data_IF_067696009181
#
_entry.id   IF_067696009181
#
_cell.length_a   1.000
_cell.length_b   1.000
_cell.length_c   1.000
_cell.angle_alpha   90.00
_cell.angle_beta   90.00
_cell.angle_gamma   90.00
#
_symmetry.space_group_name_H-M   'P 1'
#
loop_
_entity.id
_entity.type
_entity.pdbx_description
1 polymer ?
#
# COMPACT_ATOMS: atom_id res chain seq x y z
N UNK A 1 -76.96 -134.34 18.89
CA UNK A 1 -77.61 -132.93 18.24
C UNK A 1 -77.24 -132.38 19.71
N UNK A 2 -78.27 -132.27 20.71
CA UNK A 2 -78.37 -131.50 21.58
C UNK A 2 -77.00 -130.69 22.09
N UNK A 3 -76.14 -131.62 22.61
CA UNK A 3 -74.54 -131.04 22.99
C UNK A 3 -73.81 -130.13 22.24
N UNK A 4 -74.17 -130.63 20.45
CA UNK A 4 -73.71 -129.74 19.64
C UNK A 4 -74.42 -128.74 19.24
N UNK A 5 -75.82 -128.07 19.29
CA UNK A 5 -76.43 -127.37 19.39
C UNK A 5 -76.02 -126.18 20.63
N UNK A 6 -75.59 -126.86 21.39
CA UNK A 6 -74.97 -126.29 22.89
C UNK A 6 -73.72 -125.40 23.02
N UNK A 7 -72.68 -126.52 22.03
CA UNK A 7 -71.69 -125.79 21.49
C UNK A 7 -71.22 -124.75 20.72
N UNK A 8 -72.12 -124.84 19.54
CA UNK A 8 -72.33 -123.87 18.60
C UNK A 8 -73.05 -122.40 19.24
N UNK A 9 -73.99 -122.37 20.05
CA UNK A 9 -74.07 -121.43 20.73
C UNK A 9 -73.59 -120.83 21.63
N UNK A 10 -72.80 -121.48 22.86
CA UNK A 10 -71.78 -120.95 23.38
C UNK A 10 -70.19 -120.28 22.52
N UNK A 11 -69.93 -121.13 21.00
CA UNK A 11 -69.14 -120.28 20.16
C UNK A 11 -69.71 -119.34 19.98
N UNK A 12 -70.85 -119.34 18.93
CA UNK A 12 -71.34 -117.43 18.19
C UNK A 12 -71.56 -116.40 19.98
N UNK A 13 -71.42 -117.14 21.26
CA UNK A 13 -72.04 -115.98 22.25
C UNK A 13 -70.49 -115.57 22.43
N UNK A 14 -69.33 -116.52 22.19
CA UNK A 14 -68.05 -116.22 22.90
C UNK A 14 -67.27 -115.24 21.22
N UNK A 15 -68.05 -115.35 20.40
CA UNK A 15 -67.47 -114.69 18.99
C UNK A 15 -68.17 -113.45 19.02
N UNK A 16 -68.99 -113.43 19.58
CA UNK A 16 -70.01 -112.08 19.98
C UNK A 16 -69.25 -111.26 21.08
N UNK A 17 -68.86 -111.93 22.08
CA UNK A 17 -68.17 -111.00 23.01
C UNK A 17 -66.58 -110.27 22.78
N UNK A 18 -65.67 -111.50 22.16
CA UNK A 18 -64.53 -111.02 21.39
C UNK A 18 -65.10 -109.94 20.20
N UNK A 19 -65.94 -109.72 19.50
CA UNK A 19 -65.77 -108.68 18.49
C UNK A 19 -66.30 -107.60 19.17
N UNK A 20 -66.94 -107.79 20.37
CA UNK A 20 -67.66 -106.40 21.09
C UNK A 20 -66.04 -105.93 21.37
N UNK A 21 -65.28 -106.71 22.57
CA UNK A 21 -64.25 -106.22 22.70
C UNK A 21 -63.07 -105.78 21.78
N UNK A 22 -63.10 -106.16 20.77
CA UNK A 22 -62.36 -105.65 19.23
C UNK A 22 -62.67 -104.60 19.11
N UNK A 23 -64.34 -104.35 18.66
CA UNK A 23 -64.90 -103.03 18.27
C UNK A 23 -64.59 -101.93 19.17
N UNK A 24 -64.65 -102.35 20.90
CA UNK A 24 -64.17 -101.52 21.76
C UNK A 24 -62.87 -101.00 21.48
N UNK A 25 -61.84 -101.97 21.70
CA UNK A 25 -60.40 -101.22 21.33
C UNK A 25 -60.04 -100.65 20.18
N UNK A 26 -60.94 -101.08 18.66
CA UNK A 26 -60.81 -100.25 18.00
C UNK A 26 -61.27 -98.55 18.50
N UNK A 27 -62.71 -98.41 18.99
CA UNK A 27 -63.50 -97.28 19.12
C UNK A 27 -62.32 -96.20 19.74
N UNK A 28 -61.90 -96.92 20.95
CA UNK A 28 -60.82 -96.63 21.58
C UNK A 28 -59.20 -95.78 20.61
N UNK A 29 -58.56 -96.56 20.01
CA UNK A 29 -57.43 -96.31 19.38
C UNK A 29 -58.42 -95.00 18.44
N UNK A 30 -59.36 -95.08 17.36
CA UNK A 30 -60.33 -94.38 16.46
C UNK A 30 -60.33 -92.47 17.59
N UNK A 31 -60.98 -92.89 19.02
CA UNK A 31 -61.14 -91.63 19.64
C UNK A 31 -59.58 -91.09 20.16
N UNK A 32 -58.59 -91.69 20.40
CA UNK A 32 -57.59 -91.13 21.14
C UNK A 32 -56.89 -90.30 19.55
N UNK A 33 -56.38 -91.52 18.49
CA UNK A 33 -56.00 -90.69 17.19
C UNK A 33 -57.09 -88.94 16.91
N UNK A 34 -58.22 -89.82 17.19
CA UNK A 34 -59.14 -88.05 16.72
C UNK A 34 -58.43 -86.80 17.75
N UNK A 35 -58.67 -87.04 19.04
CA UNK A 35 -57.75 -86.38 19.61
C UNK A 35 -57.34 -85.90 19.67
N UNK A 36 -55.62 -86.21 19.26
CA UNK A 36 -54.54 -86.27 19.47
C UNK A 36 -54.96 -85.13 17.98
N UNK A 37 -55.20 -85.73 16.96
CA UNK A 37 -55.44 -85.08 15.47
C UNK A 37 -56.12 -83.38 16.05
N UNK A 38 -57.24 -83.09 16.92
CA UNK A 38 -57.59 -81.52 17.07
C UNK A 38 -56.81 -81.18 17.93
N UNK A 39 -55.97 -81.84 18.57
CA UNK A 39 -55.27 -81.48 19.49
C UNK A 39 -54.11 -80.58 18.84
N UNK A 40 -53.49 -81.13 17.76
CA UNK A 40 -52.33 -81.04 17.07
C UNK A 40 -53.02 -79.64 16.52
N UNK A 41 -54.02 -79.74 15.61
CA UNK A 41 -54.79 -78.99 14.58
C UNK A 41 -54.78 -77.52 15.53
N UNK A 42 -55.02 -77.43 16.67
CA UNK A 42 -55.93 -76.41 17.67
C UNK A 42 -54.21 -75.78 18.08
N UNK A 43 -53.25 -76.27 18.39
CA UNK A 43 -52.26 -75.43 18.44
C UNK A 43 -51.34 -75.42 17.40
N UNK A 44 -51.31 -75.93 16.12
CA UNK A 44 -50.69 -75.66 15.05
C UNK A 44 -51.51 -73.89 14.58
N UNK A 45 -52.81 -73.81 14.59
CA UNK A 45 -53.45 -72.97 14.22
C UNK A 45 -53.42 -71.93 15.34
N UNK A 46 -53.06 -71.60 16.41
CA UNK A 46 -52.96 -70.73 17.66
C UNK A 46 -51.29 -70.11 17.21
N UNK A 47 -50.58 -71.28 17.01
CA UNK A 47 -48.93 -70.26 16.88
C UNK A 47 -49.07 -69.90 15.68
N UNK A 48 -49.96 -70.34 14.45
CA UNK A 48 -49.71 -69.87 13.35
C UNK A 48 -50.45 -68.57 13.13
N UNK A 49 -51.54 -68.11 14.23
CA UNK A 49 -52.38 -66.64 14.52
C UNK A 49 -51.26 -65.90 15.11
N UNK A 50 -50.91 -66.22 16.06
CA UNK A 50 -49.89 -65.36 16.87
C UNK A 50 -48.89 -64.73 15.95
N UNK A 51 -48.18 -65.80 15.51
CA UNK A 51 -46.71 -65.91 14.34
C UNK A 51 -47.67 -64.57 13.14
N UNK A 52 -48.54 -64.62 12.57
CA UNK A 52 -48.99 -64.02 11.62
C UNK A 52 -49.09 -62.46 12.18
N UNK A 53 -49.56 -62.26 13.29
CA UNK A 53 -50.06 -61.01 14.62
C UNK A 53 -48.43 -60.58 14.47
N UNK A 54 -47.41 -61.15 14.97
CA UNK A 54 -46.31 -60.54 14.96
C UNK A 54 -45.66 -59.97 13.52
N UNK A 55 -46.04 -60.83 12.65
CA UNK A 55 -45.20 -60.19 11.42
C UNK A 55 -45.80 -59.41 11.29
N UNK A 56 -47.46 -58.98 10.86
CA UNK A 56 -48.48 -57.68 11.04
C UNK A 56 -47.69 -56.43 11.89
N UNK A 57 -46.92 -56.68 12.86
CA UNK A 57 -47.08 -55.50 13.86
C UNK A 57 -45.44 -55.49 13.09
N UNK A 58 -44.45 -55.98 12.99
CA UNK A 58 -43.17 -56.02 12.05
C UNK A 58 -43.71 -55.33 11.02
N UNK A 59 -43.88 -55.32 10.47
CA UNK A 59 -44.47 -54.72 9.17
C UNK A 59 -45.18 -53.21 9.59
N UNK A 60 -46.15 -53.31 10.45
CA UNK A 60 -46.46 -51.55 10.67
C UNK A 60 -45.25 -50.94 11.65
N UNK A 61 -44.15 -51.68 12.22
CA UNK A 61 -43.15 -51.11 12.49
C UNK A 61 -42.56 -50.44 11.42
N UNK A 62 -41.83 -51.75 10.62
CA UNK A 62 -40.83 -50.92 9.58
C UNK A 62 -41.77 -50.06 8.62
N UNK A 63 -43.06 -50.06 8.06
CA UNK A 63 -43.75 -48.89 7.58
C UNK A 63 -43.54 -47.50 8.55
N UNK A 64 -43.57 -47.36 9.52
CA UNK A 64 -43.26 -46.22 10.25
C UNK A 64 -42.12 -45.71 10.02
N UNK A 65 -41.00 -46.69 10.31
CA UNK A 65 -39.07 -46.47 10.26
C UNK A 65 -39.06 -45.75 8.66
N UNK A 66 -40.36 -46.42 7.53
CA UNK A 66 -39.56 -46.22 6.19
C UNK A 66 -40.19 -44.72 6.25
N UNK A 67 -41.47 -44.49 6.68
CA UNK A 67 -41.72 -42.93 6.69
C UNK A 67 -40.98 -41.99 7.08
N UNK A 68 -40.67 -42.05 8.31
CA UNK A 68 -39.88 -41.17 9.28
C UNK A 68 -38.14 -41.07 8.50
N UNK A 69 -37.75 -42.38 7.95
CA UNK A 69 -36.49 -42.35 6.92
C UNK A 69 -36.70 -41.96 5.59
N UNK A 70 -37.79 -41.28 5.11
CA UNK A 70 -38.22 -40.49 3.97
C UNK A 70 -38.43 -39.13 4.38
N UNK A 71 -38.88 -39.17 4.87
CA UNK A 71 -39.36 -37.10 5.90
C UNK A 71 -37.59 -37.24 6.32
N UNK A 72 -36.79 -37.48 6.91
CA UNK A 72 -34.98 -37.45 7.07
C UNK A 72 -34.33 -37.22 5.53
N UNK A 73 -34.96 -38.03 4.71
CA UNK A 73 -34.06 -37.81 3.32
C UNK A 73 -34.46 -36.76 2.55
N UNK A 74 -36.30 -36.37 2.47
CA UNK A 74 -36.30 -34.51 1.60
C UNK A 74 -36.18 -33.71 2.71
N UNK A 75 -35.74 -33.75 4.21
CA UNK A 75 -34.98 -32.75 5.20
C UNK A 75 -33.10 -32.33 4.22
N UNK A 76 -32.62 -33.68 4.52
CA UNK A 76 -31.53 -33.73 3.47
C UNK A 76 -31.38 -33.07 2.90
N UNK A 77 -32.11 -33.11 1.71
CA UNK A 77 -32.21 -32.63 0.20
C UNK A 77 -32.64 -31.12 0.14
N UNK A 78 -33.43 -30.70 1.65
CA UNK A 78 -33.63 -29.06 1.84
C UNK A 78 -32.27 -28.34 2.02
N UNK A 79 -31.63 -29.41 3.07
CA UNK A 79 -30.31 -28.87 3.99
C UNK A 79 -29.03 -28.52 2.80
N UNK A 80 -29.03 -29.90 1.78
CA UNK A 80 -27.92 -30.18 0.63
C UNK A 80 -28.27 -28.22 -0.68
N UNK A 81 -29.51 -27.81 -0.89
CA UNK A 81 -30.45 -26.62 -1.14
C UNK A 81 -29.28 -25.70 -1.09
N UNK A 82 -29.73 -25.48 0.77
CA UNK A 82 -29.60 -23.95 1.18
C UNK A 82 -27.91 -24.43 1.36
N UNK A 83 -26.97 -25.56 1.34
CA UNK A 83 -25.19 -25.44 1.58
C UNK A 83 -24.94 -25.03 -0.09
N UNK A 84 -25.93 -25.21 -1.32
CA UNK A 84 -25.65 -24.82 -2.77
C UNK A 84 -25.48 -23.26 -3.05
N UNK A 85 -26.85 -23.00 -1.95
CA UNK A 85 -27.10 -21.09 -2.08
C UNK A 85 -25.16 -20.84 -1.35
N UNK A 86 -25.24 -20.98 -0.34
CA UNK A 86 -24.03 -20.52 1.06
C UNK A 86 -22.58 -20.67 -0.13
N UNK A 87 -22.73 -21.70 -0.94
CA UNK A 87 -21.57 -21.79 -1.78
C UNK A 87 -21.30 -20.97 -2.66
N UNK A 88 -22.30 -20.37 -3.77
CA UNK A 88 -22.43 -19.64 -4.52
C UNK A 88 -22.55 -18.04 -3.48
N UNK A 89 -22.88 -17.66 -2.78
CA UNK A 89 -22.59 -16.59 -1.73
C UNK A 89 -21.04 -16.47 -1.58
N UNK A 90 -20.45 -17.32 -0.61
CA UNK A 90 -19.08 -17.45 -0.70
C UNK A 90 -18.04 -16.75 -1.95
N UNK A 91 -18.75 -17.51 -3.18
CA UNK A 91 -18.03 -17.39 -4.64
C UNK A 91 -18.02 -15.62 -5.14
N UNK A 92 -19.16 -15.41 -4.57
CA UNK A 92 -19.61 -13.81 -4.77
C UNK A 92 -19.18 -12.72 -3.82
N UNK A 93 -18.61 -12.82 -2.82
CA UNK A 93 -18.04 -12.08 -1.49
C UNK A 93 -16.51 -12.79 -1.84
N UNK A 94 -16.20 -13.32 -2.11
CA UNK A 94 -14.70 -13.83 -2.84
C UNK A 94 -14.13 -12.83 -4.35
N UNK A 95 -15.05 -12.72 -4.94
CA UNK A 95 -15.16 -11.96 -5.66
C UNK A 95 -14.99 -10.14 -5.83
N UNK A 96 -16.26 -10.33 -4.32
CA UNK A 96 -16.28 -8.62 -4.23
C UNK A 96 -15.29 -8.13 -3.51
N UNK A 97 -14.85 -8.70 -2.47
CA UNK A 97 -13.07 -8.38 -1.67
C UNK A 97 -12.19 -8.76 -2.59
N UNK A 98 -11.88 -9.21 -3.48
CA UNK A 98 -10.93 -9.06 -4.63
C UNK A 98 -11.46 -7.99 -5.41
N UNK A 99 -12.45 -7.14 -6.03
CA UNK A 99 -12.08 -6.12 -6.13
C UNK A 99 -12.12 -5.02 -5.21
N UNK A 100 -12.35 -5.37 -3.99
CA UNK A 100 -12.44 -4.28 -2.81
C UNK A 100 -10.38 -4.04 -2.44
N UNK A 101 -10.04 -5.24 -2.70
CA UNK A 101 -8.23 -5.26 -2.77
C UNK A 101 -7.87 -4.46 -3.94
N UNK A 102 -8.88 -4.93 -4.80
CA UNK A 102 -7.82 -3.92 -6.32
C UNK A 102 -8.25 -2.49 -6.18
N UNK A 103 -9.26 -1.86 -5.75
CA UNK A 103 -9.76 -0.43 -5.08
C UNK A 103 -8.85 0.31 -4.31
N UNK A 104 -8.13 -0.16 -2.98
CA UNK A 104 -7.71 0.12 -2.33
C UNK A 104 -6.11 0.30 -2.95
N UNK A 105 -5.40 -0.71 -3.86
CA UNK A 105 -4.35 -0.36 -4.08
C UNK A 105 -4.44 0.84 -5.00
N UNK A 106 -5.37 1.12 -6.24
CA UNK A 106 -5.92 2.15 -6.62
C UNK A 106 -5.83 3.31 -6.27
N UNK A 107 -6.36 3.46 -5.00
CA UNK A 107 -6.18 4.69 -4.49
C UNK A 107 -5.21 5.20 -3.66
N UNK A 108 -4.29 4.29 -3.23
CA UNK A 108 -3.00 4.43 -2.62
C UNK A 108 -2.15 4.54 -3.87
N UNK A 109 -2.13 4.19 -4.61
CA UNK A 109 -1.52 4.92 -6.47
C UNK A 109 -1.94 6.37 -6.30
N UNK A 110 -3.01 6.81 -6.15
CA UNK A 110 -3.38 8.15 -6.53
C UNK A 110 -2.87 8.92 -5.74
N UNK A 111 -3.04 8.39 -4.46
CA UNK A 111 -1.65 9.84 -3.39
C UNK A 111 -0.39 10.10 -4.29
N UNK A 112 0.04 8.80 -4.53
CA UNK A 112 1.37 8.40 -5.23
C UNK A 112 1.39 9.59 -5.97
N UNK A 113 0.41 9.84 -6.88
CA UNK A 113 0.49 10.40 -8.74
C UNK A 113 0.35 11.96 -8.00
N UNK A 114 -0.57 12.36 -7.18
CA UNK A 114 -1.39 13.50 -6.60
C UNK A 114 0.39 14.32 -6.26
N UNK A 115 0.72 13.80 -5.33
CA UNK A 115 1.92 13.97 -5.14
C UNK A 115 3.26 14.62 -5.68
N UNK A 116 3.49 13.46 -6.79
CA UNK A 116 3.94 13.40 -8.16
C UNK A 116 3.83 15.00 -8.81
N UNK A 117 2.84 14.86 -8.82
CA UNK A 117 2.11 16.50 -9.37
C UNK A 117 2.42 17.78 -9.24
N UNK A 118 2.51 17.29 -7.89
CA UNK A 118 2.88 18.87 -6.52
C UNK A 118 5.04 18.94 -6.98
N UNK A 119 4.95 17.66 -6.85
CA UNK A 119 7.04 18.16 -7.00
C UNK A 119 7.05 18.39 -8.23
N UNK A 120 6.27 18.14 -8.98
CA UNK A 120 6.75 18.50 -11.07
C UNK A 120 6.45 20.36 -10.58
N UNK A 121 5.82 20.66 -10.13
CA UNK A 121 5.56 22.19 -10.34
C UNK A 121 6.61 22.65 -9.58
N UNK A 122 7.17 22.35 -7.93
CA UNK A 122 8.04 22.59 -7.06
C UNK A 122 9.44 22.79 -7.76
N UNK A 123 10.14 21.43 -8.53
CA UNK A 123 11.02 21.60 -9.20
C UNK A 123 11.15 22.10 -10.27
N UNK A 124 10.37 22.75 -10.97
CA UNK A 124 10.37 23.27 -12.28
C UNK A 124 10.36 24.78 -11.80
N UNK A 125 9.65 25.38 -10.82
CA UNK A 125 9.67 26.63 -9.78
C UNK A 125 11.54 26.56 -9.22
N UNK A 126 11.90 25.68 -9.10
CA UNK A 126 13.27 25.70 -8.19
C UNK A 126 14.26 25.82 -9.81
N UNK A 127 14.32 25.23 -10.71
CA UNK A 127 15.00 25.06 -11.97
C UNK A 127 15.00 26.63 -12.47
N UNK A 128 13.60 26.86 -12.63
CA UNK A 128 13.45 28.84 -13.45
C UNK A 128 14.28 29.50 -12.58
N UNK A 129 13.82 29.58 -11.19
CA UNK A 129 14.94 30.28 -10.05
C UNK A 129 16.30 30.34 -10.22
N UNK A 130 16.94 28.70 -10.46
CA UNK A 130 18.25 28.62 -10.43
C UNK A 130 18.95 29.46 -11.99
N UNK A 131 18.04 29.17 -12.58
CA UNK A 131 18.32 29.42 -14.02
C UNK A 131 18.29 31.03 -14.24
N UNK A 132 17.37 31.88 -13.75
CA UNK A 132 17.09 33.07 -13.41
C UNK A 132 18.87 33.68 -12.60
N UNK A 133 18.67 33.02 -11.23
CA UNK A 133 20.02 33.56 -10.91
C UNK A 133 21.26 33.42 -11.31
N UNK A 134 21.52 32.07 -12.45
CA UNK A 134 22.42 31.89 -13.17
C UNK A 134 22.83 33.08 -14.30
N UNK A 135 21.78 33.42 -14.61
CA UNK A 135 21.88 34.58 -15.78
C UNK A 135 22.03 35.50 -15.10
N UNK A 136 21.80 36.44 -14.32
CA UNK A 136 21.88 38.02 -13.58
C UNK A 136 23.62 37.16 -12.70
N UNK A 137 24.09 36.38 -12.92
CA UNK A 137 25.41 35.77 -12.48
C UNK A 137 26.55 36.49 -13.64
N UNK A 138 26.22 36.09 -14.83
CA UNK A 138 26.69 35.92 -16.14
C UNK A 138 26.98 37.59 -16.89
N UNK A 139 25.99 38.27 -16.39
CA UNK A 139 26.27 40.00 -16.81
C UNK A 139 27.36 40.78 -16.14
N UNK A 140 28.16 40.75 -17.09
CA UNK A 140 29.33 41.72 -16.52
C UNK A 140 28.95 43.08 -15.89
N UNK A 141 29.15 42.73 -14.80
CA UNK A 141 29.26 43.82 -13.94
C UNK A 141 30.54 45.32 -14.30
N UNK A 142 30.18 46.17 -14.48
CA UNK A 142 30.93 47.28 -14.76
C UNK A 142 31.79 47.51 -13.76
N UNK A 143 33.03 46.56 -13.58
CA UNK A 143 34.23 47.21 -12.64
C UNK A 143 35.03 48.18 -13.34
N UNK A 144 35.16 49.17 -12.85
CA UNK A 144 35.88 50.65 -13.05
C UNK A 144 37.10 49.93 -12.37
N UNK A 145 37.98 48.91 -12.61
CA UNK A 145 39.17 48.72 -12.94
C UNK A 145 40.06 49.25 -12.21
N UNK A 146 40.34 49.23 -11.08
CA UNK A 146 41.29 49.60 -10.33
C UNK A 146 42.27 48.54 -9.61
N UNK A 147 43.58 48.03 -10.39
CA UNK A 147 44.57 46.99 -9.87
C UNK A 147 44.35 46.17 -10.31
N UNK A 148 45.93 45.06 -10.59
CA UNK A 148 45.74 44.08 -11.82
C UNK A 148 45.43 42.72 -11.00
N UNK A 149 44.95 42.09 -9.97
CA UNK A 149 44.87 41.14 -9.50
C UNK A 149 43.68 40.29 -9.52
N UNK A 150 42.83 40.82 -10.37
CA UNK A 150 41.13 40.26 -10.22
C UNK A 150 41.15 39.32 -11.19
N UNK A 151 42.15 39.02 -12.18
CA UNK A 151 41.97 38.00 -13.22
C UNK A 151 41.03 36.30 -12.56
N UNK A 152 42.16 35.98 -11.36
CA UNK A 152 41.88 34.40 -11.01
C UNK A 152 40.40 34.24 -10.42
N UNK A 153 39.75 34.75 -9.83
CA UNK A 153 38.47 35.10 -9.04
C UNK A 153 37.13 34.94 -9.90
N UNK A 154 37.22 35.99 -11.30
CA UNK A 154 36.85 36.09 -11.89
C UNK A 154 36.12 35.13 -12.72
N UNK A 155 37.17 34.03 -13.19
CA UNK A 155 37.32 32.30 -13.53
C UNK A 155 36.15 31.20 -12.55
N UNK A 156 36.63 32.22 -11.30
CA UNK A 156 35.93 30.96 -10.37
C UNK A 156 34.46 31.53 -10.28
N UNK A 157 33.87 31.98 -10.65
CA UNK A 157 32.84 32.39 -10.35
C UNK A 157 31.87 32.24 -11.95
N UNK A 158 32.75 32.52 -13.01
CA UNK A 158 32.41 31.98 -14.08
C UNK A 158 31.95 30.61 -14.58
N UNK A 159 32.89 29.62 -14.01
CA UNK A 159 33.09 28.13 -13.96
C UNK A 159 32.05 27.58 -12.70
N UNK A 160 31.58 28.36 -11.79
CA UNK A 160 30.33 27.99 -10.95
C UNK A 160 28.98 27.99 -11.82
N UNK A 161 28.67 29.10 -12.04
CA UNK A 161 27.39 29.27 -13.02
C UNK A 161 27.23 28.19 -14.04
N UNK A 162 28.12 27.89 -15.14
CA UNK A 162 27.75 26.73 -15.84
C UNK A 162 27.33 25.41 -15.00
N UNK A 163 28.32 24.97 -14.33
CA UNK A 163 28.39 23.87 -13.27
C UNK A 163 26.37 23.83 -12.69
N UNK A 164 26.36 25.50 -12.21
CA UNK A 164 24.72 24.87 -11.57
C UNK A 164 23.60 24.13 -12.74
N UNK A 165 23.66 25.23 -13.62
CA UNK A 165 22.81 24.72 -15.06
C UNK A 165 23.19 23.66 -14.97
N UNK A 166 24.29 22.88 -15.62
CA UNK A 166 23.99 21.35 -16.11
C UNK A 166 23.60 20.75 -14.30
N UNK A 167 24.20 20.82 -13.32
CA UNK A 167 23.41 20.33 -11.85
C UNK A 167 22.01 20.14 -12.03
N UNK A 168 21.42 21.43 -11.91
CA UNK A 168 20.11 21.46 -12.07
C UNK A 168 19.84 20.90 -13.58
N UNK A 169 20.17 20.48 -14.43
CA UNK A 169 19.74 19.77 -15.76
C UNK A 169 19.67 18.22 -15.62
N UNK A 170 20.94 17.46 -14.93
CA UNK A 170 21.20 16.88 -14.26
C UNK A 170 19.80 16.00 -13.41
N UNK A 171 19.51 16.73 -12.55
CA UNK A 171 18.70 16.54 -10.81
C UNK A 171 16.95 16.58 -12.23
N UNK A 172 17.31 17.70 -12.84
CA UNK A 172 15.57 17.45 -13.38
C UNK A 172 15.14 16.71 -14.49
N UNK A 173 16.76 15.92 -15.41
CA UNK A 173 16.20 15.11 -16.15
C UNK A 173 15.92 13.82 -15.28
N UNK A 174 16.66 13.16 -14.37
CA UNK A 174 16.26 12.03 -13.61
C UNK A 174 14.59 12.01 -12.70
N UNK A 175 14.42 12.95 -12.69
CA UNK A 175 13.30 13.60 -11.98
C UNK A 175 12.28 13.67 -13.04
N UNK A 176 12.67 13.71 -14.52
CA UNK A 176 11.12 13.52 -15.65
C UNK A 176 11.13 12.14 -15.54
N UNK A 177 12.46 11.55 -15.67
CA UNK A 177 12.55 9.99 -15.24
C UNK A 177 11.00 8.86 -14.84
N UNK A 178 11.25 9.55 -13.75
CA UNK A 178 10.78 8.76 -12.95
C UNK A 178 9.43 9.67 -12.89
N UNK A 179 8.94 10.69 -12.94
CA UNK A 179 7.65 11.07 -13.04
C UNK A 179 7.45 11.06 -14.55
N UNK A 180 7.43 10.66 -15.62
CA UNK A 180 6.97 9.64 -16.60
C UNK A 180 6.48 8.10 -16.16
N UNK A 181 7.74 7.65 -15.31
CA UNK A 181 7.31 6.36 -15.46
C UNK A 181 5.95 6.02 -14.29
N UNK A 182 5.94 6.92 -13.81
CA UNK A 182 4.31 7.49 -12.60
C UNK A 182 3.62 7.53 -13.53
N UNK A 183 3.39 8.17 -14.53
CA UNK A 183 2.33 8.83 -15.61
C UNK A 183 1.70 7.50 -16.03
N UNK A 184 3.31 7.06 -16.64
CA UNK A 184 2.90 5.93 -17.44
C UNK A 184 2.25 4.57 -16.58
N UNK A 185 2.57 4.63 -15.48
CA UNK A 185 1.71 3.38 -14.49
C UNK A 185 0.30 3.78 -14.14
N UNK A 186 0.07 5.13 -14.31
CA UNK A 186 -1.24 5.56 -14.22
C UNK A 186 -2.01 5.21 -15.11
N UNK A 187 -1.53 5.08 -16.04
CA UNK A 187 -2.98 4.89 -17.69
C UNK A 187 -2.97 3.36 -17.56
N UNK A 188 -1.96 2.49 -16.86
CA UNK A 188 -1.87 1.02 -16.43
C UNK A 188 -2.80 0.43 -15.41
N UNK A 189 -2.41 0.98 -14.17
CA UNK A 189 -3.03 0.87 -13.03
C UNK A 189 -4.47 0.81 -12.78
N UNK A 190 -5.53 1.96 -13.74
CA UNK A 190 -6.42 2.26 -13.72
C UNK A 190 -7.49 1.84 -15.37
N UNK A 191 -6.43 1.21 -15.40
CA UNK A 191 -7.34 0.06 -17.14
C UNK A 191 -7.96 -1.08 -15.98
N UNK A 192 -9.39 -1.41 -17.29
CA UNK A 192 -10.04 -2.14 -16.39
C UNK A 192 -9.18 -3.88 -16.68
N UNK A 193 -8.15 -3.89 -16.90
CA UNK A 193 -7.41 -5.35 -17.54
C UNK A 193 -6.68 -6.57 -16.45
N UNK A 194 -5.93 -5.25 -15.28
CA UNK A 194 -5.48 -5.70 -13.96
C UNK A 194 -5.96 -6.52 -13.23
N UNK A 195 -5.91 -7.29 -12.91
CA UNK A 195 -6.01 -7.89 -11.31
C UNK A 195 -5.47 -7.40 -10.01
N UNK A 196 -5.55 -7.72 -8.81
CA UNK A 196 -5.08 -7.31 -7.83
C UNK A 196 -4.04 -7.43 -7.97
N UNK A 197 -2.88 -8.32 -8.06
CA UNK A 197 -1.90 -8.83 -7.68
C UNK A 197 -1.19 -7.50 -8.62
N UNK A 198 -1.44 -7.49 -9.78
CA UNK A 198 -0.71 -6.76 -10.92
C UNK A 198 -1.16 -5.39 -10.02
N UNK A 199 -2.26 -5.08 -9.65
CA UNK A 199 -2.40 -3.44 -9.21
C UNK A 199 -1.36 -3.28 -8.05
N UNK A 200 -1.01 -4.29 -7.14
CA UNK A 200 -0.44 -4.27 -5.69
C UNK A 200 1.26 -3.68 -6.40
N UNK A 201 1.45 -4.62 -7.54
CA UNK A 201 3.05 -4.65 -7.93
C UNK A 201 3.56 -3.16 -8.97
N UNK A 202 2.11 -2.73 -9.41
CA UNK A 202 2.65 -1.79 -10.13
C UNK A 202 3.17 -0.21 -9.27
N UNK A 203 1.78 -0.55 -7.97
CA UNK A 203 1.48 0.87 -7.00
C UNK A 203 3.47 0.58 -6.27
N UNK A 204 3.79 -0.85 -5.98
CA UNK A 204 4.80 -0.58 -5.34
C UNK A 204 6.53 -0.22 -6.28
N UNK A 205 6.34 -0.67 -7.79
CA UNK A 205 7.32 0.37 -8.71
C UNK A 205 7.38 2.11 -8.53
N UNK A 206 5.78 2.09 -8.36
CA UNK A 206 5.32 3.55 -8.11
C UNK A 206 5.70 4.02 -6.89
N UNK A 207 5.43 3.88 -5.84
CA UNK A 207 6.49 3.99 -4.67
C UNK A 207 7.90 4.20 -4.72
N UNK A 208 8.41 3.41 -5.47
CA UNK A 208 10.23 3.51 -5.66
C UNK A 208 10.39 4.84 -6.40
N UNK A 209 10.14 4.94 -7.55
CA UNK A 209 9.91 6.17 -8.21
C UNK A 209 9.71 7.64 -7.73
N UNK A 210 8.50 7.60 -6.51
CA UNK A 210 8.02 8.63 -5.61
C UNK A 210 9.58 8.68 -5.07
N UNK A 211 10.17 7.80 -4.24
CA UNK A 211 11.73 8.23 -3.55
C UNK A 211 12.73 8.82 -4.13
N UNK A 212 12.66 8.29 -5.82
CA UNK A 212 13.38 9.24 -6.13
C UNK A 212 13.04 10.27 -7.01
N UNK A 213 11.77 10.92 -6.77
CA UNK A 213 11.02 12.48 -6.64
C UNK A 213 11.36 12.93 -5.72
N UNK A 214 11.06 12.54 -4.59
CA UNK A 214 11.60 13.26 -3.16
C UNK A 214 13.02 13.43 -3.00
N UNK A 215 13.84 12.66 -3.55
CA UNK A 215 15.61 12.42 -3.56
C UNK A 215 16.17 13.79 -4.37
N UNK A 216 15.23 13.56 -5.14
CA UNK A 216 15.64 14.94 -6.50
C UNK A 216 15.47 16.28 -5.88
N UNK A 217 14.13 16.38 -5.73
CA UNK A 217 13.38 17.62 -4.94
C UNK A 217 14.09 18.39 -3.70
N UNK A 218 14.95 17.39 -2.86
CA UNK A 218 15.58 17.42 -2.06
C UNK A 218 17.05 18.29 -2.41
N UNK A 219 17.92 17.54 -3.49
CA UNK A 219 19.00 17.92 -4.03
C UNK A 219 18.85 19.37 -4.86
N UNK A 220 17.80 19.62 -5.80
CA UNK A 220 17.84 20.70 -6.25
C UNK A 220 17.76 21.91 -5.57
N UNK A 221 16.65 21.86 -4.20
CA UNK A 221 16.53 22.89 -2.94
C UNK A 221 17.80 23.25 -2.48
N UNK A 222 18.90 22.05 -2.06
CA UNK A 222 19.79 22.22 -2.13
C UNK A 222 20.55 23.16 -2.61
N UNK A 223 21.10 22.93 -3.77
CA UNK A 223 21.88 23.65 -5.09
C UNK A 223 21.40 24.76 -5.05
N UNK A 224 19.98 25.03 -5.14
CA UNK A 224 19.20 26.24 -4.92
C UNK A 224 19.91 27.40 -3.60
N UNK A 225 19.34 26.69 -2.57
CA UNK A 225 20.32 27.55 -1.41
C UNK A 225 21.90 27.69 -1.14
N UNK A 226 22.61 26.94 -2.06
CA UNK A 226 24.18 27.16 -2.25
C UNK A 226 24.19 28.22 -3.26
N UNK A 227 23.10 28.71 -4.18
CA UNK A 227 23.72 29.73 -5.31
C UNK A 227 22.88 30.79 -5.00
N UNK A 228 22.02 30.48 -3.21
CA UNK A 228 21.82 32.02 -3.09
C UNK A 228 23.14 32.43 -2.57
N UNK A 229 23.47 31.56 -1.49
CA UNK A 229 24.31 32.39 -0.65
C UNK A 229 25.53 32.55 -1.40
N UNK A 230 25.84 32.19 -2.54
CA UNK A 230 27.32 32.16 -3.23
C UNK A 230 26.97 33.73 -3.98
N UNK A 231 25.67 34.04 -4.19
CA UNK A 231 25.14 35.27 -4.62
C UNK A 231 24.89 36.79 -3.74
N UNK A 232 24.80 36.07 -2.34
CA UNK A 232 24.85 37.14 -0.90
C UNK A 232 26.34 37.29 -0.70
N UNK A 233 27.37 36.61 -0.89
CA UNK A 233 28.89 35.89 -0.69
C UNK A 233 29.44 37.24 -1.57
N UNK A 234 28.75 36.93 -3.19
CA UNK A 234 29.14 38.06 -4.19
C UNK A 234 28.66 39.32 -3.89
N UNK A 235 27.98 39.84 -3.38
CA UNK A 235 27.25 41.14 -3.29
C UNK A 235 28.27 41.75 -2.05
N UNK A 236 28.50 41.00 -1.17
CA UNK A 236 28.98 41.29 0.33
C UNK A 236 30.23 42.27 -0.11
N UNK A 237 31.15 40.99 -1.13
CA UNK A 237 32.35 41.25 -1.50
C UNK A 237 32.66 42.52 -2.38
N UNK A 238 31.42 42.64 -2.93
CA UNK A 238 31.01 43.87 -3.88
C UNK A 238 31.29 44.98 -3.05
N UNK A 239 30.12 45.48 -2.15
CA UNK A 239 29.99 46.64 -1.33
C UNK A 239 31.11 46.83 -0.65
N UNK A 240 32.05 45.94 0.01
CA UNK A 240 33.08 45.86 0.63
C UNK A 240 34.20 46.60 -0.43
N UNK A 241 34.47 46.20 -1.17
CA UNK A 241 35.15 46.78 -2.32
C UNK A 241 35.13 48.03 -2.80
N UNK A 242 33.55 48.59 -2.85
CA UNK A 242 33.13 50.09 -3.28
C UNK A 242 33.96 50.67 -1.81
N UNK A 243 33.43 50.24 -1.04
CA UNK A 243 33.81 51.01 0.40
C UNK A 243 35.08 51.18 0.59
N UNK A 244 36.09 50.29 0.14
CA UNK A 244 37.79 50.79 -0.01
C UNK A 244 37.88 51.36 -0.85
N UNK A 245 37.21 51.31 -2.10
CA UNK A 245 37.93 52.32 -3.19
C UNK A 245 37.06 53.54 -2.42
N UNK A 246 36.25 53.92 -1.88
CA UNK A 246 35.92 55.05 -1.10
C UNK A 246 36.94 55.76 -0.15
N UNK A 247 37.50 54.60 0.75
CA UNK A 247 38.17 55.12 1.60
C UNK A 247 39.70 55.42 1.08
N UNK A 248 39.83 55.18 0.10
CA UNK A 248 41.51 55.00 -0.73
C UNK A 248 41.47 56.44 -1.20
N UNK A 249 40.31 56.94 -2.03
CA UNK A 249 40.09 58.52 -2.72
C UNK A 249 40.10 59.73 -1.26
N UNK A 250 39.36 59.51 -0.39
CA UNK A 250 39.01 60.18 1.00
C UNK A 250 40.60 60.71 1.22
N UNK A 251 41.54 59.44 1.22
CA UNK A 251 42.86 59.54 1.75
C UNK A 251 44.03 60.26 0.91
N UNK A 252 43.62 59.87 -0.14
CA UNK A 252 44.19 60.58 -1.46
C UNK A 252 44.41 62.04 -1.42
N UNK A 253 42.58 62.41 -1.16
CA UNK A 253 42.41 63.95 -1.26
C UNK A 253 42.90 64.53 -0.07
N UNK A 254 42.91 63.80 1.09
CA UNK A 254 43.54 64.21 2.60
C UNK A 254 44.89 64.55 2.29
N UNK A 255 45.70 63.84 1.50
CA UNK A 255 47.11 64.08 1.69
C UNK A 255 47.41 65.49 0.08
N UNK A 256 46.69 65.66 -0.42
CA UNK A 256 46.56 66.45 -1.61
C UNK A 256 46.58 67.96 -1.04
N UNK A 257 45.36 67.88 0.08
CA UNK A 257 44.75 69.02 0.81
C UNK A 257 46.29 69.11 1.88
N UNK A 258 46.85 68.66 2.67
CA UNK A 258 47.99 68.45 3.60
C UNK A 258 49.55 69.28 2.69
N UNK A 259 49.65 68.39 1.63
CA UNK A 259 50.18 69.21 0.89
C UNK A 259 50.25 70.66 0.24
N UNK A 260 49.03 71.10 0.03
CA UNK A 260 48.62 72.25 -0.66
C UNK A 260 48.19 73.40 0.76
N UNK A 261 48.38 73.10 1.96
CA UNK A 261 48.04 73.66 3.43
C UNK A 261 49.78 74.29 4.01
N UNK A 262 50.74 73.06 3.57
CA UNK A 262 52.19 73.00 3.57
C UNK A 262 52.90 73.98 2.65
N UNK A 263 52.44 73.79 1.51
CA UNK A 263 52.90 74.77 0.50
C UNK A 263 52.29 76.62 1.02
N UNK A 264 51.01 76.68 1.25
CA UNK A 264 50.57 78.14 1.85
C UNK A 264 51.28 78.27 2.83
N UNK A 265 51.49 77.35 3.90
CA UNK A 265 52.23 77.91 5.07
C UNK A 265 53.57 78.35 4.37
N UNK A 266 54.69 77.44 3.74
CA UNK A 266 55.87 78.17 3.34
C UNK A 266 55.97 79.95 2.11
N UNK A 267 54.89 79.86 1.83
CA UNK A 267 54.52 80.59 1.29
C UNK A 267 53.82 81.80 2.21
N UNK A 268 53.51 81.90 2.97
CA UNK A 268 53.16 82.80 4.18
C UNK A 268 54.23 82.91 5.02
N UNK A 269 55.24 82.05 5.41
CA UNK A 269 56.50 82.38 5.73
C UNK A 269 57.73 82.98 5.14
N UNK A 270 57.50 83.14 3.50
CA UNK A 270 58.80 83.97 2.42
C UNK A 270 57.40 85.17 2.61
N UNK A 271 56.58 85.42 2.86
CA UNK A 271 55.77 86.77 2.95
C UNK A 271 56.48 87.51 4.16
N UNK A 272 56.41 86.80 5.21
CA UNK A 272 56.53 87.31 6.83
C UNK A 272 58.11 87.60 6.63
N UNK A 273 59.02 87.04 6.10
CA UNK A 273 60.51 87.31 6.09
C UNK A 273 60.45 88.77 5.29
N UNK A 274 59.88 88.47 3.64
CA UNK A 274 59.70 89.67 3.12
C UNK A 274 59.25 90.94 3.76
N UNK A 275 58.55 90.83 4.42
CA UNK A 275 58.07 91.76 5.24
C UNK A 275 58.83 92.53 6.36
N UNK A 276 59.49 91.59 7.14
CA UNK A 276 60.62 91.55 7.85
C UNK A 276 61.71 92.37 7.71
N UNK A 277 61.93 91.67 6.21
CA UNK A 277 63.48 92.62 5.06
C UNK A 277 63.18 93.75 4.93
N UNK A 278 61.69 94.60 4.35
CA UNK A 278 61.36 95.86 3.82
C UNK A 278 61.34 96.62 5.63
N UNK A 279 60.68 95.84 6.45
CA UNK A 279 61.21 96.82 7.73
C UNK A 279 62.74 97.02 8.21
N UNK A 280 63.17 95.98 7.91
CA UNK A 280 64.82 96.90 8.28
C UNK A 280 65.46 97.36 7.44
N UNK A 281 65.03 98.02 6.18
CA UNK A 281 65.61 98.71 5.23
C UNK A 281 64.77 99.80 5.59
N UNK A 282 63.63 100.03 6.28
CA UNK A 282 62.94 101.10 6.66
C UNK A 282 63.70 101.78 7.97
N UNK A 283 63.80 100.91 8.84
CA UNK A 283 64.94 101.19 10.27
C UNK A 283 65.98 101.58 9.66
N UNK A 284 66.85 101.24 8.15
CA UNK A 284 68.11 101.80 8.35
C UNK A 284 68.55 102.55 7.52
N UNK A 285 66.95 103.27 7.01
CA UNK A 285 66.76 104.76 5.87
C UNK A 285 66.39 105.99 7.57
N UNK A 286 65.82 105.09 8.37
CA UNK A 286 65.23 106.65 9.36
C UNK A 286 66.39 106.98 10.56
N UNK A 287 67.74 105.68 10.43
CA UNK A 287 68.70 105.74 11.66
C UNK A 287 69.78 106.39 10.48
N UNK A 288 69.52 107.23 9.30
CA UNK A 288 70.50 107.92 9.03
C UNK A 288 70.18 108.57 8.55
N UNK A 289 69.34 109.72 8.45
CA UNK A 289 68.37 110.73 8.56
C UNK A 289 68.88 111.58 9.66
N UNK A 290 70.13 112.40 10.03
CA UNK A 290 70.01 113.43 10.78
C UNK A 290 70.14 112.81 12.17
#
# INVERSE_FOLDING_TARGET
MLSEINSIQNNIHTYIQEANKSFDKFKIICDQNVNDLLNKLSLGDLNYMNHLKNLQNEIRNMNLEKNFMLDKSKKIDEEEKKLDILKVNISNINNSLYKLKKYYEEALFQKVKEKAEIQKENIEKIKQEINTLSDVFKKPFFFIQLNTDSSQHEKDINNNVETYKNNIDEIYNVFIQSYNLIQKYSSEIFSSTLNYIQTKEIKEKSIKEQNQLNQNEKEASVLLKNIKINETIKLFKQIKNERQNDVHNIKEDYNLLQQYLNYMKNEMEQLKKYKNDVHMDKNYVENNTW
#
